data_IF_287558851391
#
_entry.id   IF_287558851391
#
_cell.length_a   1.000
_cell.length_b   1.000
_cell.length_c   1.000
_cell.angle_alpha   90.00
_cell.angle_beta   90.00
_cell.angle_gamma   90.00
#
_symmetry.space_group_name_H-M   'P 1'
#
loop_
_entity.id
_entity.type
_entity.pdbx_description
1 polymer ?
#
# COMPACT_ATOMS: atom_id res chain seq x y z
N UNK A 1 3.78 -42.65 -18.71
CA UNK A 1 4.71 -41.57 -18.65
C UNK A 1 3.95 -39.88 -19.02
N UNK A 2 2.77 -39.57 -18.77
CA UNK A 2 2.20 -38.62 -19.22
C UNK A 2 2.23 -37.62 -17.39
N UNK A 3 2.31 -38.05 -16.26
CA UNK A 3 1.82 -37.05 -15.10
C UNK A 3 3.01 -36.37 -14.71
N UNK A 4 4.58 -36.30 -15.11
CA UNK A 4 5.38 -35.59 -14.31
C UNK A 4 5.19 -34.47 -15.47
N UNK A 5 4.82 -34.12 -16.57
CA UNK A 5 4.93 -33.02 -17.37
C UNK A 5 3.76 -31.96 -16.67
N UNK A 6 2.73 -32.77 -16.52
CA UNK A 6 1.37 -31.98 -16.11
C UNK A 6 1.92 -30.67 -14.85
N UNK A 7 2.65 -31.86 -13.60
CA UNK A 7 3.20 -31.05 -12.60
C UNK A 7 3.71 -29.95 -12.33
N UNK A 8 5.00 -30.27 -13.78
CA UNK A 8 6.24 -29.09 -13.88
C UNK A 8 5.47 -27.74 -14.36
N UNK A 9 4.16 -28.22 -15.38
CA UNK A 9 3.29 -27.18 -15.80
C UNK A 9 2.57 -26.15 -14.71
N UNK A 10 2.02 -26.89 -13.87
CA UNK A 10 1.15 -26.32 -12.52
C UNK A 10 2.21 -25.67 -11.80
N UNK A 11 3.46 -26.20 -11.03
CA UNK A 11 4.75 -25.74 -10.33
C UNK A 11 5.23 -24.35 -11.34
N UNK A 12 4.98 -24.38 -12.66
CA UNK A 12 5.48 -23.00 -13.74
C UNK A 12 4.72 -21.55 -13.29
N UNK A 13 3.25 -22.27 -13.72
CA UNK A 13 2.14 -21.43 -12.97
C UNK A 13 1.82 -20.74 -12.37
N UNK A 14 2.19 -21.47 -10.72
CA UNK A 14 2.13 -21.18 -9.52
C UNK A 14 3.25 -19.97 -9.06
N UNK A 15 5.08 -20.50 -9.51
CA UNK A 15 5.59 -19.56 -9.40
C UNK A 15 5.67 -18.22 -9.97
N UNK A 16 5.12 -18.33 -11.31
CA UNK A 16 4.82 -17.18 -12.46
C UNK A 16 4.04 -16.19 -10.78
N UNK A 17 2.73 -16.86 -10.90
CA UNK A 17 1.69 -16.42 -10.42
C UNK A 17 2.04 -15.91 -8.67
N UNK A 18 2.92 -16.52 -8.04
CA UNK A 18 3.77 -15.97 -6.51
C UNK A 18 4.48 -14.99 -6.64
N UNK A 19 5.50 -15.00 -7.80
CA UNK A 19 6.33 -13.99 -8.33
C UNK A 19 5.73 -12.73 -8.90
N UNK A 20 4.78 -12.52 -9.59
CA UNK A 20 3.33 -11.46 -9.67
C UNK A 20 3.41 -10.40 -8.83
N UNK A 21 3.21 -11.32 -7.44
CA UNK A 21 2.73 -10.88 -6.20
C UNK A 21 3.87 -10.69 -5.15
N UNK A 22 4.98 -10.68 -5.83
CA UNK A 22 5.93 -9.89 -5.04
C UNK A 22 5.68 -8.98 -4.70
N UNK A 23 5.49 -8.11 -3.37
CA UNK A 23 5.12 -6.69 -3.04
C UNK A 23 6.23 -6.32 -2.96
N UNK A 24 6.75 -5.44 -4.03
CA UNK A 24 7.49 -4.21 -3.14
C UNK A 24 7.87 -3.29 -2.35
N UNK A 25 8.95 -4.23 -1.40
CA UNK A 25 8.12 -3.75 0.17
C UNK A 25 8.34 -2.00 0.20
N UNK A 26 7.49 -1.36 0.06
CA UNK A 26 7.57 0.26 0.22
C UNK A 26 6.43 0.49 1.23
N UNK A 27 7.32 0.96 2.42
CA UNK A 27 6.54 1.98 3.47
C UNK A 27 6.01 3.15 2.78
N UNK A 28 4.82 3.20 3.09
CA UNK A 28 4.38 4.87 3.05
C UNK A 28 4.52 5.55 4.68
N UNK A 29 5.34 6.46 4.53
CA UNK A 29 5.45 7.52 5.70
C UNK A 29 4.55 8.12 5.42
N UNK A 30 3.72 8.66 6.87
CA UNK A 30 2.47 9.63 6.44
C UNK A 30 2.63 10.48 8.12
N UNK A 31 3.07 11.81 7.36
CA UNK A 31 3.71 12.75 8.23
C UNK A 31 2.70 14.70 7.85
N UNK A 32 1.76 14.41 9.14
CA UNK A 32 0.98 15.82 9.24
C UNK A 32 1.77 16.85 9.41
N UNK A 33 1.81 17.77 8.32
CA UNK A 33 2.05 19.22 8.10
C UNK A 33 1.32 20.44 7.14
N UNK A 34 1.29 21.33 8.20
CA UNK A 34 0.59 22.78 7.55
C UNK A 34 -0.77 22.55 7.25
N UNK A 35 -1.40 21.35 8.40
CA UNK A 35 -2.75 21.89 8.18
C UNK A 35 -3.72 20.74 7.10
N UNK A 36 -2.30 19.67 6.46
CA UNK A 36 -2.70 18.78 5.44
C UNK A 36 -1.64 17.72 5.60
N UNK A 37 -1.84 16.45 4.71
CA UNK A 37 -1.38 15.01 5.09
C UNK A 37 -0.29 14.58 4.13
N UNK A 38 0.45 14.64 4.02
CA UNK A 38 1.69 14.67 3.17
C UNK A 38 2.56 13.23 3.32
N UNK A 39 2.85 11.87 2.61
CA UNK A 39 3.85 10.93 2.61
C UNK A 39 5.10 11.15 1.46
N UNK A 40 5.80 10.06 1.95
CA UNK A 40 6.89 9.69 1.32
C UNK A 40 7.01 8.47 1.63
N UNK A 41 7.44 7.54 -0.08
CA UNK A 41 7.65 6.48 -0.22
C UNK A 41 9.13 5.91 0.98
N UNK A 42 9.23 4.79 1.73
CA UNK A 42 10.84 4.40 2.34
C UNK A 42 10.69 2.96 1.64
N UNK A 43 11.98 2.88 0.55
CA UNK A 43 12.10 1.59 -0.16
C UNK A 43 12.66 0.83 0.75
N UNK A 44 12.70 -0.23 0.40
CA UNK A 44 13.38 -1.18 1.20
C UNK A 44 15.47 -1.47 1.33
N UNK A 45 15.64 -0.28 -0.12
CA UNK A 45 16.93 0.09 0.30
C UNK A 45 17.57 1.13 0.73
N UNK A 46 15.99 1.71 1.49
CA UNK A 46 16.32 2.67 2.72
C UNK A 46 15.99 4.15 2.21
N UNK A 47 15.93 4.06 0.81
CA UNK A 47 15.88 5.09 -0.05
C UNK A 47 14.56 6.28 -0.04
N UNK A 48 15.01 7.46 0.23
CA UNK A 48 13.24 8.11 0.50
C UNK A 48 13.23 8.62 -0.32
N UNK A 49 12.18 8.25 -1.37
CA UNK A 49 11.27 8.85 -2.14
C UNK A 49 10.77 10.32 -2.08
N UNK A 50 10.37 11.29 -2.91
CA UNK A 50 9.92 12.53 -2.58
C UNK A 50 8.84 12.40 -1.99
N UNK A 51 8.44 13.70 -0.91
CA UNK A 51 7.25 14.08 -0.30
C UNK A 51 6.22 14.44 -0.74
N UNK A 52 5.30 14.33 -1.01
CA UNK A 52 4.14 14.25 -2.06
C UNK A 52 2.74 14.51 -1.14
N UNK A 53 1.96 15.07 -1.49
CA UNK A 53 0.77 15.59 -1.07
C UNK A 53 -0.19 13.89 -0.83
N UNK A 54 -0.71 13.98 0.18
CA UNK A 54 -1.49 12.49 0.86
C UNK A 54 -3.30 12.71 0.40
N UNK A 55 -3.67 12.58 -0.17
CA UNK A 55 -5.51 12.57 0.04
C UNK A 55 -6.33 11.29 0.19
N UNK A 56 -7.08 11.48 0.53
CA UNK A 56 -8.11 10.57 1.15
C UNK A 56 -8.97 10.59 0.52
N UNK A 57 -9.54 10.05 -0.77
CA UNK A 57 -10.37 9.82 -1.82
C UNK A 57 -11.56 8.82 -1.29
N UNK A 58 -11.18 8.07 -0.43
CA UNK A 58 -12.78 7.47 0.50
C UNK A 58 -12.16 6.54 1.33
N UNK A 59 -12.70 6.91 2.64
CA UNK A 59 -12.59 6.66 4.18
C UNK A 59 -13.91 5.68 4.41
N UNK A 60 -13.73 4.67 4.16
CA UNK A 60 -14.74 3.35 4.62
C UNK A 60 -14.46 2.68 5.88
N UNK A 61 -15.46 1.69 6.31
CA UNK A 61 -15.05 1.27 7.56
C UNK A 61 -13.80 -0.01 7.57
N UNK A 62 -14.00 -0.20 6.16
CA UNK A 62 -12.76 -1.22 6.72
C UNK A 62 -11.58 -1.26 4.99
N UNK A 63 -12.28 -0.32 3.79
CA UNK A 63 -11.08 0.21 2.69
C UNK A 63 -10.79 1.30 3.26
N UNK A 64 -9.68 2.16 2.84
CA UNK A 64 -9.24 3.01 2.42
C UNK A 64 -8.85 3.83 0.92
N UNK A 65 -9.28 4.41 0.43
CA UNK A 65 -8.52 4.78 -1.19
C UNK A 65 -8.16 6.16 -0.33
N UNK A 66 -6.70 6.03 -0.57
CA UNK A 66 -5.09 6.86 -0.83
C UNK A 66 -5.10 7.43 -2.20
N UNK A 67 -4.64 8.89 -2.22
CA UNK A 67 -4.32 9.19 -3.40
C UNK A 67 -3.06 9.98 -3.23
N UNK A 68 -1.48 9.19 -3.61
CA UNK A 68 -0.40 9.73 -2.95
C UNK A 68 0.52 10.18 -4.42
N UNK A 69 0.14 11.45 -4.36
CA UNK A 69 0.90 12.51 -5.25
C UNK A 69 0.71 12.14 -6.95
N UNK A 70 -0.85 11.35 -6.77
CA UNK A 70 -1.18 10.97 -7.96
C UNK A 70 -1.51 9.49 -8.32
N UNK A 71 -1.05 8.92 -7.26
CA UNK A 71 -1.05 7.07 -7.72
C UNK A 71 -2.10 7.24 -6.40
N UNK A 72 -2.84 5.72 -7.45
CA UNK A 72 -4.59 5.57 -5.96
C UNK A 72 -3.75 4.52 -5.29
N UNK A 73 -4.05 4.26 -4.01
CA UNK A 73 -4.34 3.30 -3.37
C UNK A 73 -5.03 2.51 -3.22
N UNK A 74 -5.64 1.18 -2.50
CA UNK A 74 -6.47 0.85 -2.17
C UNK A 74 -5.73 -0.06 -0.44
N UNK A 75 -6.11 0.81 0.60
CA UNK A 75 -5.62 -0.10 2.01
C UNK A 75 -6.62 -0.47 2.08
N UNK A 76 -6.04 -1.83 2.64
CA UNK A 76 -7.11 -2.99 3.14
C UNK A 76 -6.78 -2.63 4.55
N UNK A 77 -7.52 -3.39 5.70
CA UNK A 77 -7.27 -3.85 7.27
C UNK A 77 -6.16 -4.40 7.29
N UNK A 78 -5.34 -5.46 6.81
CA UNK A 78 -4.29 -5.83 6.90
C UNK A 78 -3.30 -5.45 6.24
N UNK A 79 -3.31 -4.16 5.40
CA UNK A 79 -2.05 -3.78 4.60
C UNK A 79 -0.87 -3.04 5.57
N UNK A 80 -1.46 -2.90 6.87
CA UNK A 80 -0.98 -2.41 7.61
C UNK A 80 -0.68 -2.34 8.91
N UNK A 81 -0.16 -2.24 10.09
CA UNK A 81 -0.22 -3.46 11.58
C UNK A 81 -1.44 -2.23 11.95
N UNK A 82 -2.34 -2.64 13.27
CA UNK A 82 -3.50 -2.22 13.36
C UNK A 82 -3.52 -0.79 14.04
N UNK A 83 -2.06 -0.89 14.43
CA UNK A 83 -2.17 0.95 15.26
C UNK A 83 -1.86 1.93 14.32
N UNK A 84 -0.84 1.82 13.19
CA UNK A 84 -0.92 2.47 12.00
C UNK A 84 -2.09 2.75 11.26
N UNK A 85 -2.90 1.88 11.20
CA UNK A 85 -4.11 2.04 10.90
C UNK A 85 -5.35 2.82 11.13
N UNK A 86 -5.34 2.59 12.58
CA UNK A 86 -5.94 3.65 13.64
C UNK A 86 -5.66 5.54 13.49
N UNK A 87 -4.11 5.23 13.75
CA UNK A 87 -3.28 6.50 13.52
C UNK A 87 -3.73 7.10 12.61
N UNK A 88 -3.51 6.79 10.95
CA UNK A 88 -3.78 7.20 9.91
C UNK A 88 -5.39 7.28 9.33
N UNK A 89 -5.94 6.78 10.38
CA UNK A 89 -7.65 6.95 10.38
C UNK A 89 -8.05 8.26 11.05
N UNK A 90 -7.57 8.01 12.06
CA UNK A 90 -7.82 9.50 12.82
C UNK A 90 -6.97 10.79 12.27
N UNK A 91 -5.96 10.67 11.89
CA UNK A 91 -4.93 12.11 10.75
C UNK A 91 -6.74 12.17 10.03
N UNK A 92 -6.61 11.43 9.18
CA UNK A 92 -7.77 12.13 8.05
C UNK A 92 -9.16 12.14 8.31
N UNK A 93 -9.26 11.94 9.40
CA UNK A 93 -10.63 12.16 10.32
C UNK A 93 -10.59 13.94 10.31
N UNK A 94 -9.53 13.94 11.12
CA UNK A 94 -9.36 15.28 11.73
C UNK A 94 -8.94 16.08 10.32
N UNK A 95 -8.02 15.84 9.87
CA UNK A 95 -7.84 17.04 8.50
C UNK A 95 -8.84 17.13 7.26
N UNK A 96 -9.38 17.93 7.35
CA UNK A 96 -10.04 18.27 6.32
C UNK A 96 -9.53 18.28 4.75
N UNK A 97 -9.70 16.79 4.28
CA UNK A 97 -8.95 16.94 2.62
C UNK A 97 -9.63 18.08 1.60
N UNK A 98 -9.46 19.75 1.90
CA UNK A 98 -10.09 20.62 0.95
C UNK A 98 -9.48 20.30 -0.37
#
# INVERSE_FOLDING_TARGET
MLGAASLALVFLGWRVFCGWRQPVSRTLWVVERGGGVQGHWVYASGEVGHTQELRCDYLGPRLLRLNVGGERLWLWPDSAPCDAQRQLRRLLLYIPQR
#
